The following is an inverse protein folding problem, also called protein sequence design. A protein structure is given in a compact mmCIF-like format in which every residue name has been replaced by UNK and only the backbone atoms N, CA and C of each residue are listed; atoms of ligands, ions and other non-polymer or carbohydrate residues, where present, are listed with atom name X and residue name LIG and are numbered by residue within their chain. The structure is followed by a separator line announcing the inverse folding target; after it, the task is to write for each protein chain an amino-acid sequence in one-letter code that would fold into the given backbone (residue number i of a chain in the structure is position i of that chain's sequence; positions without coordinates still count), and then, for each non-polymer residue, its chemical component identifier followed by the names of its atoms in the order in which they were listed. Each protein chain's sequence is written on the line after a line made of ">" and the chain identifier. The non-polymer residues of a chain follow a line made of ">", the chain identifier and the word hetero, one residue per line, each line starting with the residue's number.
data_IF_332682240073
#
_entry.id   IF_332682240073
#
_cell.length_a   1.000
_cell.length_b   1.000
_cell.length_c   1.000
_cell.angle_alpha   90.00
_cell.angle_beta   90.00
_cell.angle_gamma   90.00
#
_symmetry.space_group_name_H-M   'P 1'
#
loop_
_entity.id
_entity.type
_entity.pdbx_description
1 polymer ?
#
# COMPACT_ATOMS: atom_id res chain seq x y z
N UNK A 1 3.44 -18.38 1.59
CA UNK A 1 1.98 -17.82 1.32
C UNK A 1 2.35 -16.74 0.10
N UNK A 2 1.93 -16.63 -1.02
CA UNK A 2 1.58 -15.34 -1.56
C UNK A 2 0.63 -15.66 -2.33
N UNK A 3 0.11 -14.35 -2.56
CA UNK A 3 -1.02 -13.86 -2.54
C UNK A 3 -1.69 -12.23 -3.70
N UNK A 4 -1.64 -12.17 -4.87
CA UNK A 4 -1.27 -10.85 -5.35
C UNK A 4 -3.16 -10.72 -6.14
N UNK A 5 -3.06 -9.39 -5.22
CA UNK A 5 -4.35 -8.64 -5.15
C UNK A 5 -4.55 -7.09 -5.82
N UNK A 6 -5.18 -6.80 -6.18
CA UNK A 6 -5.50 -5.51 -7.00
C UNK A 6 -6.08 -4.39 -5.32
N UNK A 7 -5.66 -3.79 -4.94
CA UNK A 7 -6.01 -3.33 -3.93
C UNK A 7 -6.86 -1.87 -3.52
N UNK A 8 -7.74 -1.95 -3.15
CA UNK A 8 -8.61 -1.28 -3.15
C UNK A 8 -9.17 -0.13 -2.25
N UNK A 9 -8.79 0.96 -2.82
CA UNK A 9 -8.58 2.71 -1.27
C UNK A 9 -10.16 3.43 -1.40
N UNK A 10 -10.21 4.04 -0.58
CA UNK A 10 -11.68 4.96 -0.63
C UNK A 10 -11.82 5.41 -2.14
N UNK A 11 -12.95 5.53 -2.11
CA UNK A 11 -13.59 6.48 -3.29
C UNK A 11 -13.25 8.23 -3.20
N UNK A 12 -13.28 8.46 -4.25
CA UNK A 12 -13.18 10.13 -4.31
C UNK A 12 -14.29 10.47 -3.68
N UNK A 13 -14.39 11.64 -2.88
CA UNK A 13 -15.56 12.11 -2.57
C UNK A 13 -15.31 14.02 -2.60
N UNK A 14 -15.77 14.60 -2.82
CA UNK A 14 -16.08 15.97 -2.49
C UNK A 14 -15.57 16.40 -1.06
N UNK A 15 -14.75 17.88 -1.00
CA UNK A 15 -14.44 18.05 0.47
C UNK A 15 -15.69 17.84 1.27
N UNK A 16 -17.16 18.16 0.50
CA UNK A 16 -18.11 18.59 1.54
C UNK A 16 -18.53 17.50 1.63
N UNK A 17 -18.14 15.78 1.28
CA UNK A 17 -18.38 14.59 1.51
C UNK A 17 -19.26 13.78 0.58
N UNK A 18 -19.54 15.24 -0.30
CA UNK A 18 -20.84 14.46 -1.76
C UNK A 18 -19.64 13.45 -2.67
N UNK A 19 -21.09 12.83 -3.18
CA UNK A 19 -20.41 12.03 -4.66
C UNK A 19 -20.12 12.85 -5.53
N UNK A 20 -19.43 12.38 -6.46
CA UNK A 20 -18.13 12.85 -7.33
C UNK A 20 -19.05 12.55 -8.80
N UNK A 21 -19.56 13.56 -9.15
CA UNK A 21 -20.52 13.29 -11.08
C UNK A 21 -19.64 12.51 -11.82
N UNK A 22 -20.47 11.24 -12.13
CA UNK A 22 -19.65 10.88 -13.48
C UNK A 22 -18.74 9.86 -12.91
N UNK A 23 -18.75 9.26 -11.27
CA UNK A 23 -17.78 8.01 -10.64
C UNK A 23 -19.32 7.62 -9.51
N UNK A 24 -18.81 6.07 -10.10
CA UNK A 24 -20.03 5.02 -9.26
C UNK A 24 -19.23 4.45 -8.58
N UNK A 25 -19.46 4.36 -6.80
CA UNK A 25 -18.20 3.88 -6.62
C UNK A 25 -18.55 2.17 -6.48
N UNK A 26 -19.99 1.98 -6.47
CA UNK A 26 -20.07 0.65 -6.93
C UNK A 26 -19.58 -0.25 -8.16
N UNK A 27 -19.42 0.70 -9.55
CA UNK A 27 -18.50 -0.13 -10.50
C UNK A 27 -17.13 0.02 -11.02
N UNK A 28 -17.01 1.61 -10.78
CA UNK A 28 -16.10 2.46 -11.00
C UNK A 28 -14.52 1.92 -10.49
N UNK A 29 -13.33 2.34 -11.34
CA UNK A 29 -12.75 2.02 -10.10
C UNK A 29 -11.27 3.24 -10.41
N UNK A 30 -10.17 3.21 -9.48
CA UNK A 30 -9.21 4.35 -9.92
C UNK A 30 -8.15 3.94 -10.90
N UNK A 31 -8.05 2.36 -11.22
CA UNK A 31 -7.31 1.48 -11.89
C UNK A 31 -7.43 2.30 -13.01
N UNK A 32 -5.98 2.37 -14.20
CA UNK A 32 -6.37 3.31 -15.83
C UNK A 32 -5.15 2.65 -16.65
N UNK A 33 -5.47 2.37 -17.60
CA UNK A 33 -4.45 1.95 -18.44
C UNK A 33 -2.94 2.60 -18.58
N UNK A 34 -3.34 4.45 -18.66
CA UNK A 34 -2.63 5.20 -18.35
C UNK A 34 -1.78 5.21 -17.17
N UNK A 35 -2.15 4.91 -15.94
CA UNK A 35 -1.28 4.73 -14.91
C UNK A 35 -0.70 3.37 -14.39
N UNK A 36 -0.04 2.78 -15.05
CA UNK A 36 0.39 1.49 -14.92
C UNK A 36 1.69 1.11 -13.71
N UNK A 37 2.62 1.95 -13.86
CA UNK A 37 3.94 2.07 -13.24
C UNK A 37 4.10 3.39 -12.33
N UNK A 38 4.89 3.03 -11.46
CA UNK A 38 5.22 3.88 -10.43
C UNK A 38 7.04 3.99 -10.74
N UNK A 39 7.39 5.18 -10.42
CA UNK A 39 9.05 5.45 -10.54
C UNK A 39 9.54 5.94 -9.51
N UNK A 40 10.89 5.21 -8.57
CA UNK A 40 11.53 5.43 -7.88
C UNK A 40 12.88 5.59 -8.05
N UNK A 41 13.41 6.43 -7.06
CA UNK A 41 15.12 6.29 -7.00
C UNK A 41 15.24 5.04 -5.77
N UNK A 42 16.26 4.11 -6.10
CA UNK A 42 16.57 3.22 -5.41
C UNK A 42 17.93 4.08 -3.95
N UNK A 43 18.30 3.41 -3.28
CA UNK A 43 19.47 4.20 -2.35
C UNK A 43 20.76 4.58 -3.27
N UNK A 44 20.89 3.60 -3.90
CA UNK A 44 22.08 4.63 -5.62
C UNK A 44 21.42 5.54 -5.70
N UNK A 45 20.66 5.86 -6.04
CA UNK A 45 20.17 7.28 -7.03
C UNK A 45 20.07 6.23 -8.57
N UNK A 46 19.24 5.09 -8.31
CA UNK A 46 19.28 4.89 -9.54
C UNK A 46 17.57 4.71 -10.07
N UNK A 47 16.69 4.35 -11.03
CA UNK A 47 15.60 4.56 -11.34
C UNK A 47 15.02 2.59 -11.03
N UNK A 48 13.90 3.02 -10.21
CA UNK A 48 13.49 1.28 -10.17
C UNK A 48 11.91 1.99 -10.51
N UNK A 49 10.74 0.64 -11.17
CA UNK A 49 9.69 0.85 -11.62
C UNK A 49 8.87 -0.39 -10.85
N UNK A 50 8.02 -0.06 -10.22
CA UNK A 50 6.71 -0.73 -9.92
C UNK A 50 5.58 -0.99 -10.61
N UNK A 51 5.03 -2.39 -10.66
CA UNK A 51 3.74 -2.02 -11.56
C UNK A 51 2.57 -1.73 -10.66
N UNK A 52 1.84 -1.06 -10.82
CA UNK A 52 0.62 -0.55 -10.16
C UNK A 52 -0.30 -1.78 -9.98
N UNK A 53 -0.33 -2.92 -11.01
CA UNK A 53 -1.25 -3.68 -11.01
C UNK A 53 -1.18 -5.25 -10.33
N UNK A 54 0.72 -4.38 -9.72
CA UNK A 54 0.60 -5.80 -8.74
C UNK A 54 -0.25 -6.18 -7.41
N UNK A 55 -0.78 -4.88 -7.10
CA UNK A 55 -1.39 -4.70 -5.64
C UNK A 55 -0.78 -5.00 -4.44
N UNK A 56 -1.10 -5.67 -4.09
CA UNK A 56 -1.14 -6.48 -2.61
C UNK A 56 -0.23 -8.02 -3.16
N UNK A 57 1.24 -7.84 -2.78
CA UNK A 57 2.00 -9.02 -3.26
C UNK A 57 3.03 -9.76 -2.17
N UNK A 58 2.19 -9.98 -0.94
CA UNK A 58 3.14 -10.89 0.11
C UNK A 58 3.43 -11.89 -0.35
N UNK A 59 5.19 -12.00 0.33
CA UNK A 59 5.27 -13.40 -0.19
C UNK A 59 5.79 -13.87 1.50
N UNK A 60 5.65 -15.11 2.30
CA UNK A 60 5.61 -15.58 3.46
C UNK A 60 6.31 -17.06 3.80
N UNK A 61 7.70 -16.97 3.82
CA UNK A 61 7.82 -18.19 4.49
C UNK A 61 8.18 -18.93 5.90
N UNK A 62 7.46 -19.42 6.46
CA UNK A 62 7.26 -19.82 7.89
C UNK A 62 7.93 -20.63 7.92
N UNK A 63 8.55 -21.29 8.98
CA UNK A 63 9.13 -22.58 9.67
C UNK A 63 8.70 -22.96 11.31
N UNK A 64 8.14 -23.58 11.50
CA UNK A 64 8.14 -23.75 13.00
C UNK A 64 8.30 -25.25 13.94
N UNK A 65 8.75 -25.67 14.93
CA UNK A 65 8.80 -26.45 15.71
C UNK A 65 8.14 -27.06 16.78
N UNK A 66 7.12 -27.40 17.44
CA UNK A 66 6.62 -27.41 18.23
C UNK A 66 7.05 -28.49 19.22
N UNK A 67 7.36 -28.79 20.60
CA UNK A 67 7.87 -29.81 21.40
C UNK A 67 6.79 -30.03 22.50
N UNK A 68 6.74 -31.26 22.85
CA UNK A 68 6.16 -31.15 24.13
C UNK A 68 6.56 -32.44 24.90
N UNK A 69 7.45 -32.46 26.04
CA UNK A 69 7.96 -33.06 27.02
C UNK A 69 6.76 -33.51 28.32
N UNK A 70 6.84 -34.42 28.56
CA UNK A 70 6.57 -34.65 30.10
C UNK A 70 7.28 -35.24 31.21
N UNK A 71 7.90 -34.22 31.64
CA UNK A 71 8.85 -34.62 32.74
C UNK A 71 8.25 -35.54 34.25
N UNK A 72 9.28 -35.64 35.12
CA UNK A 72 9.12 -35.79 36.50
C UNK A 72 7.80 -35.33 36.82
N UNK A 73 7.28 -35.98 38.05
CA UNK A 73 6.76 -35.57 38.88
C UNK A 73 5.31 -34.60 38.39
N UNK A 74 4.58 -34.91 37.13
CA UNK A 74 3.85 -34.21 36.71
C UNK A 74 4.19 -32.21 36.08
N UNK A 75 5.33 -32.68 35.82
CA UNK A 75 5.60 -31.23 35.20
C UNK A 75 5.54 -31.67 33.40
N UNK A 76 5.24 -30.53 32.74
CA UNK A 76 5.16 -30.60 31.45
C UNK A 76 5.98 -29.41 30.49
N UNK A 77 6.73 -29.36 30.06
CA UNK A 77 7.80 -28.41 29.55
C UNK A 77 6.87 -28.79 27.65
N UNK A 78 6.96 -27.31 27.60
CA UNK A 78 6.33 -27.43 26.17
C UNK A 78 7.40 -25.84 25.68
N UNK A 79 7.70 -25.91 24.46
CA UNK A 79 8.64 -25.10 23.59
C UNK A 79 7.87 -25.27 22.22
N UNK A 80 7.58 -23.85 21.53
CA UNK A 80 7.52 -23.58 20.29
C UNK A 80 8.56 -22.11 20.00
N UNK A 81 8.93 -22.87 18.84
CA UNK A 81 9.79 -22.11 18.08
C UNK A 81 8.99 -22.35 16.46
N UNK A 82 9.57 -20.37 16.10
CA UNK A 82 8.87 -20.25 14.77
C UNK A 82 10.31 -19.47 13.82
N UNK A 83 10.91 -19.55 12.98
CA UNK A 83 11.72 -18.24 12.01
C UNK A 83 10.76 -18.29 11.09
N UNK A 84 10.25 -16.96 10.85
CA UNK A 84 9.44 -16.41 9.17
C UNK A 84 10.46 -15.58 8.98
N UNK A 85 10.08 -15.50 7.46
CA UNK A 85 10.73 -14.79 6.37
C UNK A 85 9.64 -13.83 5.64
N UNK A 86 9.21 -12.47 5.65
CA UNK A 86 8.40 -12.13 4.59
C UNK A 86 8.90 -10.95 3.93
N UNK A 87 8.35 -10.84 2.84
CA UNK A 87 8.65 -10.17 1.85
C UNK A 87 7.25 -9.63 0.99
N UNK A 88 7.98 -8.97 -0.14
CA UNK A 88 6.83 -8.51 -1.06
C UNK A 88 6.65 -7.17 -1.04
N UNK A 89 5.13 -6.77 -2.26
CA UNK A 89 5.45 -4.99 -2.39
C UNK A 89 3.61 -5.10 -2.30
N UNK A 90 3.27 -3.86 -1.64
CA UNK A 90 1.93 -3.29 -1.55
C UNK A 90 2.12 -1.77 -2.62
N UNK A 91 1.55 -2.28 -3.91
CA UNK A 91 1.36 -1.02 -4.17
C UNK A 91 -0.13 -0.26 -4.66
N UNK A 92 -0.21 0.73 -4.38
CA UNK A 92 -2.09 1.12 -4.71
C UNK A 92 -2.51 2.40 -5.21
N UNK A 93 -3.04 3.02 -5.47
CA UNK A 93 -3.43 4.49 -5.82
C UNK A 93 -4.64 4.88 -4.79
N UNK A 94 -4.57 6.29 -4.55
CA UNK A 94 -4.79 6.86 -3.20
C UNK A 94 -5.39 8.21 -4.12
N UNK A 95 -6.88 8.77 -3.56
CA UNK A 95 -7.24 9.75 -4.07
C UNK A 95 -6.85 11.15 -2.63
N UNK A 96 -5.93 11.87 -2.97
CA UNK A 96 -5.27 12.62 -1.68
C UNK A 96 -6.04 13.88 -2.22
N UNK A 97 -6.46 14.68 -3.39
CA UNK A 97 -7.57 15.50 -3.66
C UNK A 97 -8.15 15.46 -4.51
N UNK A 98 -9.65 15.69 -4.16
CA UNK A 98 -10.33 15.87 -5.64
C UNK A 98 -11.25 17.43 -5.20
N UNK A 99 -11.42 18.00 -6.65
CA UNK A 99 -12.08 19.13 -6.59
C UNK A 99 -11.60 19.92 -7.70
N UNK A 100 -11.84 21.28 -7.68
CA UNK A 100 -11.98 21.98 -8.66
C UNK A 100 -10.44 21.97 -9.25
N UNK A 101 -10.53 21.36 -10.38
CA UNK A 101 -9.55 21.27 -11.45
C UNK A 101 -8.56 22.69 -11.87
N UNK A 102 -9.01 23.52 -11.85
CA UNK A 102 -7.78 25.19 -11.88
C UNK A 102 -7.52 25.55 -10.32
N UNK A 103 -8.43 25.27 -9.03
CA UNK A 103 -7.85 25.67 -7.98
C UNK A 103 -6.84 24.84 -7.83
N UNK A 104 -6.90 23.26 -7.86
CA UNK A 104 -5.59 22.23 -8.14
C UNK A 104 -4.34 22.53 -8.66
N UNK A 105 -4.58 23.45 -10.22
CA UNK A 105 -3.32 23.28 -11.00
C UNK A 105 -2.98 24.29 -10.56
N UNK A 106 -3.78 25.85 -9.86
CA UNK A 106 -2.56 26.40 -9.79
C UNK A 106 -1.81 26.17 -8.22
N UNK A 107 -2.64 25.73 -7.46
CA UNK A 107 -2.06 25.11 -6.31
C UNK A 107 -0.44 24.64 -6.53
N UNK A 108 -0.27 23.82 -8.20
CA UNK A 108 0.63 23.44 -8.37
C UNK A 108 1.35 24.49 -9.43
N UNK A 109 1.46 24.77 -9.97
CA UNK A 109 1.95 25.24 -11.31
C UNK A 109 1.97 27.16 -10.69
N UNK A 110 1.17 27.90 -10.00
CA UNK A 110 0.80 29.09 -9.94
C UNK A 110 -0.46 29.81 -10.87
N UNK A 111 -0.87 30.94 -10.25
CA UNK A 111 -2.10 31.13 -10.95
C UNK A 111 -2.49 31.30 -12.34
N UNK A 112 -3.21 31.05 -12.96
CA UNK A 112 -3.77 30.60 -14.40
C UNK A 112 -2.96 29.53 -15.11
N UNK A 113 -2.28 28.11 -14.13
CA UNK A 113 -1.86 27.13 -14.64
C UNK A 113 -2.87 26.65 -15.87
N UNK A 114 -2.21 26.22 -17.11
CA UNK A 114 -2.77 25.01 -17.89
C UNK A 114 -2.54 23.79 -18.06
N UNK A 115 -4.11 23.52 -18.06
CA UNK A 115 -4.23 21.84 -17.83
C UNK A 115 -4.53 21.27 -19.09
N UNK A 116 -4.41 20.18 -19.24
CA UNK A 116 -4.25 19.28 -20.54
C UNK A 116 -4.02 17.82 -20.31
N UNK A 117 -4.44 16.86 -21.57
CA UNK A 117 -4.19 15.83 -21.26
C UNK A 117 -2.59 15.32 -21.44
N UNK A 118 -2.55 14.63 -20.59
CA UNK A 118 -0.97 13.81 -20.97
C UNK A 118 -0.64 12.81 -21.61
N UNK A 119 -1.77 11.95 -21.67
CA UNK A 119 -2.09 10.68 -22.59
C UNK A 119 -3.42 10.44 -22.61
N UNK A 120 -3.21 9.11 -23.60
CA UNK A 120 -4.94 8.71 -23.88
C UNK A 120 -4.88 9.66 -25.29
N UNK A 121 -6.56 9.25 -25.68
CA UNK A 121 -6.73 9.67 -27.05
C UNK A 121 -6.59 10.95 -26.94
N UNK A 122 -7.07 11.92 -26.24
CA UNK A 122 -6.76 13.67 -26.40
C UNK A 122 -5.38 14.22 -25.45
N UNK A 123 -4.23 13.39 -25.66
CA UNK A 123 -3.32 13.43 -25.37
C UNK A 123 -2.89 15.18 -26.02
N UNK A 124 -2.16 16.54 -25.08
CA UNK A 124 -2.08 16.88 -25.73
C UNK A 124 -3.22 18.25 -25.73
N UNK A 125 -4.60 18.05 -25.94
CA UNK A 125 -5.81 18.82 -25.76
C UNK A 125 -5.92 19.35 -24.14
N UNK A 126 -6.82 20.56 -24.30
CA UNK A 126 -6.48 21.43 -23.03
C UNK A 126 -7.85 20.24 -22.15
N UNK A 127 -8.24 19.96 -20.83
CA UNK A 127 -8.73 19.47 -20.56
C UNK A 127 -9.93 20.24 -19.95
N UNK A 128 -11.13 20.49 -20.12
CA UNK A 128 -12.37 21.29 -20.11
C UNK A 128 -12.94 20.84 -18.80
N UNK A 129 -12.72 20.06 -18.03
CA UNK A 129 -13.18 18.89 -16.92
C UNK A 129 -13.17 20.37 -15.73
N UNK A 130 -14.35 20.29 -15.01
CA UNK A 130 -14.80 21.07 -13.71
C UNK A 130 -13.84 20.65 -12.74
N UNK A 131 -13.61 19.51 -12.69
CA UNK A 131 -13.02 18.92 -11.60
C UNK A 131 -11.58 17.66 -11.61
N UNK A 132 -11.03 17.54 -11.44
CA UNK A 132 -9.75 16.70 -10.99
C UNK A 132 -9.52 16.25 -9.68
N UNK A 133 -8.78 15.01 -10.19
CA UNK A 133 -8.19 13.95 -8.98
C UNK A 133 -6.30 14.46 -8.97
N UNK A 134 -6.02 14.62 -7.77
CA UNK A 134 -4.87 14.64 -7.67
C UNK A 134 -4.55 12.89 -6.92
N UNK A 135 -4.13 12.28 -7.30
CA UNK A 135 -3.85 10.73 -6.75
C UNK A 135 -2.42 10.37 -6.43
N UNK A 136 -2.43 10.05 -5.57
CA UNK A 136 -1.09 9.43 -4.68
C UNK A 136 -0.92 7.92 -5.22
N UNK A 137 0.53 7.50 -5.29
CA UNK A 137 0.46 6.29 -5.08
C UNK A 137 1.41 5.95 -4.03
N UNK A 138 0.97 4.82 -3.54
CA UNK A 138 1.31 3.77 -2.36
C UNK A 138 2.49 2.95 -2.91
N UNK A 139 4.16 2.96 -2.97
CA UNK A 139 4.59 2.06 -3.32
C UNK A 139 5.14 1.54 -2.36
N UNK A 140 5.02 0.65 -1.75
CA UNK A 140 5.81 -0.25 -0.40
C UNK A 140 6.23 -1.24 -0.94
N UNK A 141 7.65 -1.28 -0.45
CA UNK A 141 8.49 -2.90 -0.67
C UNK A 141 8.88 -3.10 0.72
N UNK A 142 8.91 -4.25 0.85
CA UNK A 142 9.47 -5.26 2.53
C UNK A 142 10.21 -5.97 1.84
N UNK A 143 11.61 -5.34 2.08
CA UNK A 143 12.54 -6.54 1.89
C UNK A 143 13.35 -7.30 2.61
N UNK A 144 12.89 -6.72 3.62
CA UNK A 144 13.42 -7.46 5.04
C UNK A 144 12.22 -7.71 6.11
N UNK A 145 11.31 -8.70 6.53
CA UNK A 145 10.62 -8.85 7.91
C UNK A 145 10.81 -10.09 8.43
N UNK A 146 12.12 -10.29 8.85
CA UNK A 146 12.30 -11.64 9.89
C UNK A 146 11.90 -11.72 10.93
N UNK A 147 11.52 -12.65 11.73
CA UNK A 147 11.57 -12.99 12.89
C UNK A 147 11.75 -14.60 13.33
N UNK A 148 12.18 -13.97 14.74
CA UNK A 148 12.39 -15.95 15.40
C UNK A 148 11.67 -15.24 16.61
N UNK A 149 10.66 -16.55 17.17
CA UNK A 149 9.93 -16.53 18.11
C UNK A 149 10.68 -18.00 18.67
N UNK A 150 10.79 -18.15 20.08
CA UNK A 150 10.65 -18.90 20.93
C UNK A 150 9.84 -18.50 22.06
N UNK A 151 8.65 -19.69 22.80
CA UNK A 151 7.76 -19.64 23.65
C UNK A 151 8.04 -20.88 24.65
N UNK A 152 8.82 -20.58 25.68
CA UNK A 152 9.45 -21.77 26.38
C UNK A 152 8.25 -22.30 27.77
N UNK A 153 7.82 -22.64 27.74
CA UNK A 153 6.63 -22.63 29.23
C UNK A 153 6.58 -24.17 29.65
N UNK A 154 6.86 -24.04 31.16
CA UNK A 154 6.92 -25.03 32.42
C UNK A 154 5.51 -25.26 32.70
N UNK A 155 4.70 -26.19 33.18
CA UNK A 155 3.35 -26.17 33.83
C UNK A 155 3.19 -27.79 34.63
N UNK A 156 2.91 -27.40 35.64
CA UNK A 156 2.26 -28.33 36.46
C UNK A 156 0.95 -28.03 37.16
N UNK A 157 0.24 -28.95 37.61
CA UNK A 157 -1.16 -29.08 37.97
C UNK A 157 -1.01 -29.71 39.51
N UNK A 158 -1.24 -28.88 40.53
CA UNK A 158 -1.18 -29.11 42.22
C UNK A 158 -2.59 -29.16 42.39
N UNK A 159 -3.18 -30.13 42.78
CA UNK A 159 -4.47 -30.58 43.33
C UNK A 159 -5.60 -29.60 42.04
N UNK A 160 -6.33 -28.64 41.96
CA UNK A 160 -7.02 -28.03 41.71
C UNK A 160 -6.16 -26.51 41.09
N UNK A 161 -4.63 -26.49 41.33
CA UNK A 161 -4.42 -25.04 40.90
C UNK A 161 -3.17 -25.54 39.99
N UNK A 162 -3.87 -24.70 38.93
CA UNK A 162 -2.39 -24.71 37.99
C UNK A 162 -1.50 -23.73 37.87
N UNK A 163 -0.10 -24.43 37.86
CA UNK A 163 1.24 -23.11 38.07
C UNK A 163 1.92 -23.52 36.52
N UNK A 164 2.27 -21.82 35.79
CA UNK A 164 2.79 -22.39 34.73
C UNK A 164 4.34 -21.26 34.88
N UNK A 165 5.09 -20.99 34.61
CA UNK A 165 6.38 -20.05 34.31
C UNK A 165 6.58 -20.03 32.85
N UNK A 166 6.76 -19.12 32.22
CA UNK A 166 7.05 -18.92 30.73
C UNK A 166 8.43 -17.64 30.64
N UNK A 167 9.15 -18.27 29.51
CA UNK A 167 9.91 -17.35 28.98
C UNK A 167 9.66 -17.20 27.39
N UNK A 168 9.36 -15.94 26.90
CA UNK A 168 9.01 -15.83 25.92
C UNK A 168 10.14 -14.55 25.20
N UNK A 169 10.85 -15.30 24.07
CA UNK A 169 12.17 -14.47 22.86
C UNK A 169 11.19 -14.57 21.70
N UNK A 170 11.52 -12.86 21.36
CA UNK A 170 11.38 -12.55 20.16
C UNK A 170 12.18 -11.73 19.49
N UNK A 171 12.85 -12.02 18.58
CA UNK A 171 13.89 -11.09 17.79
C UNK A 171 13.43 -10.40 16.49
N UNK A 172 13.26 -9.83 15.70
CA UNK A 172 12.66 -9.28 14.35
C UNK A 172 13.32 -7.82 13.91
N UNK A 173 13.64 -8.20 12.68
CA UNK A 173 13.88 -7.24 11.51
C UNK A 173 13.09 -6.50 11.13
N UNK A 174 12.93 -5.37 10.88
CA UNK A 174 12.44 -4.86 9.29
C UNK A 174 13.14 -3.88 8.74
N UNK A 175 13.27 -4.03 7.42
CA UNK A 175 13.75 -3.11 6.16
C UNK A 175 12.44 -2.85 4.98
N UNK A 176 12.61 -1.95 4.95
CA UNK A 176 11.29 -1.55 3.68
C UNK A 176 11.52 -0.15 3.30
N UNK A 177 10.96 0.12 2.08
CA UNK A 177 11.00 1.28 1.89
C UNK A 177 9.23 1.55 1.23
N UNK A 178 9.25 3.00 1.46
CA UNK A 178 7.89 3.29 1.13
C UNK A 178 8.14 4.70 0.46
N UNK A 179 7.62 4.54 -0.47
CA UNK A 179 7.54 6.17 -1.94
C UNK A 179 6.11 6.25 -1.99
N UNK A 180 5.79 7.85 -2.10
CA UNK A 180 4.92 8.49 -3.00
C UNK A 180 4.98 9.17 -3.99
N UNK A 181 4.47 9.16 -5.15
CA UNK A 181 4.48 10.12 -6.50
C UNK A 181 3.39 10.06 -6.33
N UNK A 182 2.78 11.67 -7.13
CA UNK A 182 1.81 12.20 -7.06
C UNK A 182 1.78 12.56 -8.52
N UNK A 183 0.11 12.31 -9.04
CA UNK A 183 -0.23 12.56 -10.32
C UNK A 183 -1.70 13.30 -10.44
N UNK A 184 -1.93 14.05 -11.44
CA UNK A 184 -3.13 14.89 -11.79
C UNK A 184 -3.91 13.94 -12.68
N UNK A 185 -5.29 13.64 -12.52
CA UNK A 185 -5.99 12.85 -13.00
C UNK A 185 -7.14 13.55 -13.84
N UNK A 186 -7.64 13.00 -14.96
CA UNK A 186 -9.24 13.26 -15.02
C UNK A 186 -10.12 13.21 -14.29
N UNK A 187 -11.30 13.47 -13.70
CA UNK A 187 -12.04 12.68 -12.68
C UNK A 187 -13.05 11.94 -13.70
N UNK A 188 -13.14 10.52 -13.67
CA UNK A 188 -14.19 10.27 -14.11
C UNK A 188 -13.98 8.66 -14.00
N UNK A 189 -14.93 7.71 -13.88
CA UNK A 189 -14.32 6.48 -13.44
C UNK A 189 -13.93 6.29 -14.47
N UNK A 190 -12.98 4.26 -14.13
CA UNK A 190 -12.46 3.60 -15.50
C UNK A 190 -11.72 4.24 -16.34
N UNK A 191 -10.33 4.06 -16.22
CA UNK A 191 -9.53 4.71 -17.35
C UNK A 191 -9.22 5.63 -17.66
N UNK A 192 -9.13 6.52 -16.55
CA UNK A 192 -9.02 8.23 -16.11
C UNK A 192 -7.29 8.64 -16.77
N UNK A 193 -7.65 9.75 -17.57
CA UNK A 193 -6.45 10.31 -18.52
C UNK A 193 -5.63 10.82 -17.09
N UNK A 194 -4.08 10.66 -17.08
CA UNK A 194 -3.39 11.88 -16.79
C UNK A 194 -3.40 13.08 -17.25
N UNK A 195 -3.29 14.08 -16.38
CA UNK A 195 -3.04 15.57 -16.72
C UNK A 195 -1.57 15.76 -16.17
N UNK A 196 -1.15 16.57 -17.71
CA UNK A 196 -0.22 17.84 -17.20
C UNK A 196 -0.76 19.32 -16.65
N UNK A 197 0.24 20.07 -15.90
CA UNK A 197 -0.26 21.24 -15.36
C UNK A 197 1.19 22.19 -15.93
N UNK A 198 1.06 23.06 -16.26
CA UNK A 198 2.07 23.99 -17.09
C UNK A 198 1.93 25.53 -16.13
N UNK A 199 2.99 26.45 -15.70
CA UNK A 199 2.38 27.68 -15.12
C UNK A 199 2.12 28.63 -16.80
N UNK A 200 1.46 29.57 -16.79
CA UNK A 200 1.01 30.08 -17.49
C UNK A 200 1.79 30.84 -18.59
N UNK A 201 3.49 30.93 -18.09
CA UNK A 201 4.57 31.59 -18.94
C UNK A 201 4.97 30.19 -19.60
N UNK A 202 5.27 28.79 -19.51
CA UNK A 202 5.72 27.89 -19.87
C UNK A 202 5.52 27.23 -21.11
#
# INVERSE_FOLDING_TARGET
>A
LNDKAASYMPMPMLADGSSVAGFDAQRDTLQSVYLTQTVRLNGDNQISRGDVRDGMNPKVNSVGVEAVFDLAEGWTLENRFRISDVGGNFITLFPAEVGNTQQIADSIAGANANVSYAVGPNAGSAYAGENAMRIHTFDVEIDDFGSIVNDLKLSRRFGEVDVSFGYYLADQSISMSWLWNSYLMALKGDNAELLNVNAQDG
#
